data_IF_402623359226
#
_entry.id   IF_402623359226
#
_cell.length_a   1.000
_cell.length_b   1.000
_cell.length_c   1.000
_cell.angle_alpha   90.00
_cell.angle_beta   90.00
_cell.angle_gamma   90.00
#
_symmetry.space_group_name_H-M   'P 1'
#
loop_
_entity.id
_entity.type
_entity.pdbx_description
1 polymer ?
#
# COMPACT_ATOMS: atom_id res chain seq x y z
N UNK A 1 -11.33 -4.39 27.53
CA UNK A 1 -10.11 -3.84 27.30
C UNK A 1 -8.98 -4.13 27.37
N UNK A 2 -8.03 -4.84 26.07
CA UNK A 2 -6.96 -5.61 26.45
C UNK A 2 -5.81 -4.51 26.13
N UNK A 3 -4.46 -4.81 27.75
CA UNK A 3 -3.55 -4.17 28.06
C UNK A 3 -2.70 -4.42 26.86
N UNK A 4 -2.40 -3.77 25.79
CA UNK A 4 -1.15 -4.22 25.35
C UNK A 4 0.52 -3.85 25.82
N UNK A 5 0.82 -4.56 26.14
CA UNK A 5 2.29 -4.74 27.08
C UNK A 5 3.27 -4.38 25.64
N UNK A 6 4.07 -3.51 25.69
CA UNK A 6 5.10 -2.73 24.72
C UNK A 6 6.21 -3.14 25.52
N UNK A 7 7.32 -4.02 24.53
CA UNK A 7 8.41 -4.48 25.15
C UNK A 7 9.25 -3.70 24.86
N UNK A 8 10.34 -2.90 25.23
CA UNK A 8 10.95 -2.01 25.06
C UNK A 8 12.40 -2.77 24.78
N UNK A 9 12.56 -3.11 24.07
CA UNK A 9 14.07 -3.75 23.05
C UNK A 9 15.20 -2.47 23.43
N UNK A 10 16.02 -2.46 24.33
CA UNK A 10 17.14 -1.65 24.38
C UNK A 10 18.40 -2.41 23.90
N UNK A 11 18.99 -2.19 22.76
CA UNK A 11 20.43 -3.04 22.59
C UNK A 11 21.37 -1.85 23.05
N UNK A 12 21.98 -1.84 24.14
CA UNK A 12 23.44 -1.36 24.30
C UNK A 12 24.91 -1.98 24.01
N UNK A 13 25.20 -0.50 22.81
CA UNK A 13 26.49 -0.86 22.20
C UNK A 13 27.80 -0.40 22.76
N UNK A 14 28.84 -0.63 23.12
CA UNK A 14 29.90 0.04 23.98
C UNK A 14 30.76 -0.25 23.01
N UNK A 15 31.27 1.03 22.45
CA UNK A 15 32.65 1.53 21.18
C UNK A 15 32.99 2.61 22.13
N UNK A 16 34.29 2.15 22.68
CA UNK A 16 35.18 3.84 22.92
C UNK A 16 34.78 4.43 24.51
N UNK A 17 34.34 3.57 24.99
CA UNK A 17 33.83 4.46 26.75
C UNK A 17 32.59 5.31 26.80
N UNK A 18 31.45 5.40 25.05
CA UNK A 18 30.63 6.03 25.13
C UNK A 18 29.88 5.21 24.84
N UNK A 19 28.26 5.52 25.82
CA UNK A 19 26.78 4.74 25.99
C UNK A 19 25.90 5.31 25.11
N UNK A 20 26.35 4.97 23.36
CA UNK A 20 25.62 5.53 22.68
C UNK A 20 24.16 4.52 22.79
N UNK A 21 22.85 5.12 23.13
CA UNK A 21 21.58 4.70 23.60
C UNK A 21 20.80 5.16 21.78
N UNK A 22 20.77 4.50 20.67
CA UNK A 22 20.27 4.41 19.91
C UNK A 22 18.41 4.39 19.95
N UNK A 23 17.72 5.14 19.11
CA UNK A 23 15.93 4.48 20.15
C UNK A 23 15.95 3.31 18.58
N UNK A 24 16.61 2.37 18.67
CA UNK A 24 15.94 0.90 17.37
C UNK A 24 14.54 1.14 17.22
N UNK A 25 13.60 1.31 18.36
CA UNK A 25 12.33 1.81 18.17
C UNK A 25 11.58 2.59 17.12
N UNK A 26 12.27 3.86 16.65
CA UNK A 26 11.66 4.40 15.70
C UNK A 26 12.76 4.04 13.99
N UNK A 27 13.59 2.91 14.31
CA UNK A 27 13.83 2.60 12.99
C UNK A 27 13.60 1.29 12.64
N UNK A 28 12.92 0.69 13.46
CA UNK A 28 12.02 -0.22 13.33
C UNK A 28 10.41 0.01 12.94
N UNK A 29 10.59 0.87 13.41
CA UNK A 29 8.83 1.53 13.20
C UNK A 29 8.85 2.14 11.68
N UNK A 30 10.37 2.96 11.17
CA UNK A 30 10.31 2.95 9.97
C UNK A 30 10.46 1.79 8.55
N UNK A 31 11.21 0.97 9.08
CA UNK A 31 11.42 -0.42 8.38
C UNK A 31 10.05 -1.10 8.08
N UNK A 32 8.98 -1.11 9.27
CA UNK A 32 7.78 -1.64 9.37
C UNK A 32 6.88 -0.37 8.78
N UNK A 33 6.99 0.52 8.54
CA UNK A 33 6.25 1.50 7.67
C UNK A 33 6.34 1.37 6.28
N UNK A 34 7.93 1.24 5.73
CA UNK A 34 8.51 1.00 4.47
C UNK A 34 8.35 -0.26 3.93
N UNK A 35 8.20 -1.58 4.86
CA UNK A 35 7.39 -2.88 4.36
C UNK A 35 5.80 -2.45 4.26
N UNK A 36 5.46 -2.26 4.98
CA UNK A 36 3.75 -1.78 4.46
C UNK A 36 3.32 -0.90 3.86
N UNK A 37 4.05 0.09 3.00
CA UNK A 37 3.88 0.60 1.93
C UNK A 37 4.15 -0.11 1.17
N UNK A 38 5.20 -0.83 1.00
CA UNK A 38 5.95 -1.43 0.01
C UNK A 38 4.82 -2.66 -0.45
N UNK A 39 4.04 -3.06 0.74
CA UNK A 39 3.65 -4.57 0.02
C UNK A 39 1.84 -3.65 -0.51
N UNK A 40 1.48 -2.63 0.53
CA UNK A 40 0.56 -1.89 0.03
C UNK A 40 0.37 -1.45 -1.97
N UNK A 41 1.94 -0.96 -2.52
CA UNK A 41 1.77 -0.50 -3.38
C UNK A 41 2.03 -1.67 -4.47
N UNK A 42 1.96 -2.67 -4.38
CA UNK A 42 2.11 -3.88 -5.08
C UNK A 42 0.82 -4.74 -4.61
N UNK A 43 -0.35 -4.12 -4.50
CA UNK A 43 -1.51 -4.44 -4.36
C UNK A 43 -2.68 -3.50 -4.81
N UNK A 44 -2.30 -2.70 -4.59
CA UNK A 44 -3.24 -1.25 -6.04
C UNK A 44 -2.34 -0.72 -6.70
N UNK A 45 -3.45 -0.52 -7.66
CA UNK A 45 -2.80 0.61 -9.10
C UNK A 45 -3.31 1.62 -9.02
N UNK A 46 -3.22 2.93 -9.91
CA UNK A 46 -3.24 3.73 -10.00
C UNK A 46 -4.50 3.66 -11.72
N UNK A 47 -5.26 5.04 -11.71
CA UNK A 47 -6.15 4.69 -13.24
C UNK A 47 -5.10 4.29 -14.29
N UNK A 48 -4.06 5.23 -14.14
CA UNK A 48 -2.65 5.65 -15.01
C UNK A 48 -2.02 4.11 -15.48
N UNK A 49 -1.64 3.28 -14.35
CA UNK A 49 -1.45 1.77 -14.29
C UNK A 49 -2.09 0.83 -15.10
N UNK A 50 -3.46 1.27 -14.81
CA UNK A 50 -4.62 -0.01 -14.83
C UNK A 50 -4.81 0.66 -16.97
N UNK A 51 -4.59 2.11 -17.31
CA UNK A 51 -4.97 2.18 -18.58
C UNK A 51 -3.42 1.64 -19.32
N UNK A 52 -2.08 1.30 -18.64
CA UNK A 52 -1.16 0.65 -19.47
C UNK A 52 -1.75 -0.32 -19.95
N UNK A 53 -1.78 -1.05 -18.00
CA UNK A 53 -1.94 -2.53 -18.77
C UNK A 53 -3.31 -3.04 -19.44
N UNK A 54 -4.55 -2.50 -19.67
CA UNK A 54 -5.11 -3.00 -20.26
C UNK A 54 -5.48 -2.19 -21.87
N UNK A 55 -4.33 -1.20 -22.04
CA UNK A 55 -3.47 -0.91 -23.70
C UNK A 55 -4.88 0.07 -23.89
N UNK A 56 -5.59 1.03 -23.11
CA UNK A 56 -6.62 1.71 -23.25
C UNK A 56 -5.98 3.10 -22.66
N UNK A 57 -6.81 4.17 -22.98
CA UNK A 57 -6.87 5.63 -22.56
C UNK A 57 -7.25 5.84 -21.34
N UNK A 58 -6.89 6.86 -20.61
CA UNK A 58 -7.55 6.84 -19.05
C UNK A 58 -8.59 7.28 -19.15
N UNK A 59 -9.16 8.03 -19.71
CA UNK A 59 -10.62 8.38 -20.16
C UNK A 59 -11.40 7.45 -20.23
N UNK A 60 -11.32 6.24 -21.39
CA UNK A 60 -11.78 5.08 -21.30
C UNK A 60 -12.01 4.13 -20.01
N UNK A 61 -10.56 3.86 -19.07
CA UNK A 61 -11.11 3.60 -17.82
C UNK A 61 -11.75 3.95 -16.96
N UNK A 62 -11.91 5.32 -16.88
CA UNK A 62 -12.96 6.03 -16.16
C UNK A 62 -14.22 6.06 -16.82
N UNK A 63 -14.55 6.38 -18.05
CA UNK A 63 -15.85 5.38 -18.83
C UNK A 63 -16.05 4.10 -18.03
N UNK A 64 -15.40 3.15 -18.20
CA UNK A 64 -15.21 1.93 -17.77
C UNK A 64 -15.88 1.73 -16.62
N UNK A 65 -15.58 2.57 -15.35
CA UNK A 65 -16.05 2.97 -14.27
C UNK A 65 -17.32 3.65 -13.87
N UNK A 66 -17.63 4.88 -14.70
CA UNK A 66 -18.97 4.78 -15.07
C UNK A 66 -19.87 4.30 -15.59
N UNK A 67 -19.59 3.26 -16.43
CA UNK A 67 -20.74 2.38 -16.70
C UNK A 67 -20.84 1.28 -16.17
N UNK A 68 -19.83 1.05 -14.49
CA UNK A 68 -20.39 -0.38 -13.70
C UNK A 68 -19.39 -1.23 -14.48
N UNK A 69 -18.94 -1.03 -15.27
CA UNK A 69 -17.95 -2.54 -15.52
C UNK A 69 -16.80 -2.56 -14.66
N UNK A 70 -16.28 -1.84 -14.00
CA UNK A 70 -15.76 -1.63 -12.54
C UNK A 70 -16.63 -1.67 -11.36
N UNK A 71 -16.58 -2.54 -10.40
CA UNK A 71 -17.54 -2.20 -9.12
C UNK A 71 -16.58 -1.37 -8.09
N UNK A 72 -17.16 -0.74 -7.54
CA UNK A 72 -16.65 0.07 -5.85
C UNK A 72 -16.49 -0.65 -5.14
N UNK A 73 -15.27 -1.10 -4.27
CA UNK A 73 -15.22 -2.09 -3.09
C UNK A 73 -14.76 -3.25 -3.67
N UNK A 74 -14.76 -3.47 -4.65
CA UNK A 74 -14.06 -4.65 -5.56
C UNK A 74 -13.12 -5.00 -6.48
N UNK A 75 -13.08 -3.71 -7.72
CA UNK A 75 -12.35 -3.55 -8.65
C UNK A 75 -11.23 -1.98 -8.09
N UNK A 76 -12.21 -1.19 -7.42
CA UNK A 76 -11.41 0.19 -6.99
C UNK A 76 -12.10 0.97 -5.73
N UNK A 77 -11.61 1.80 -5.35
CA UNK A 77 -11.90 2.09 -4.23
C UNK A 77 -11.95 3.64 -4.54
N UNK A 78 -12.79 4.77 -4.03
CA UNK A 78 -12.32 6.25 -3.89
C UNK A 78 -11.48 6.50 -2.56
N UNK A 79 -10.73 6.89 -2.84
CA UNK A 79 -10.08 7.75 -1.71
C UNK A 79 -10.08 9.48 -1.47
N UNK A 80 -10.43 9.92 -2.73
CA UNK A 80 -11.32 11.25 -2.90
C UNK A 80 -11.93 11.60 -4.14
N UNK A 81 -12.31 12.47 -4.31
CA UNK A 81 -13.29 12.75 -5.63
C UNK A 81 -12.13 13.03 -6.80
N UNK A 82 -10.88 13.21 -6.49
CA UNK A 82 -9.65 12.93 -8.16
C UNK A 82 -8.94 12.06 -7.30
N UNK A 83 -8.90 10.99 -6.59
CA UNK A 83 -8.11 9.78 -6.05
C UNK A 83 -8.54 8.47 -6.09
N UNK A 84 -8.28 7.72 -6.88
CA UNK A 84 -9.13 6.21 -7.31
C UNK A 84 -7.98 5.85 -7.29
N UNK A 85 -8.36 4.22 -6.82
CA UNK A 85 -7.37 3.17 -6.51
C UNK A 85 -7.67 1.65 -7.13
N UNK A 86 -7.40 1.23 -8.21
CA UNK A 86 -7.69 -0.09 -8.21
C UNK A 86 -6.99 -1.17 -7.57
N UNK A 87 -7.69 -2.08 -6.98
CA UNK A 87 -7.02 -3.25 -6.26
C UNK A 87 -6.32 -4.47 -7.29
N UNK A 88 -5.06 -4.68 -7.15
CA UNK A 88 -4.70 -5.47 -8.60
C UNK A 88 -5.13 -6.64 -8.86
N UNK A 89 -4.88 -7.27 -7.57
CA UNK A 89 -5.60 -8.55 -7.64
C UNK A 89 -6.86 -9.30 -8.07
N UNK A 90 -8.09 -8.30 -7.55
CA UNK A 90 -9.34 -8.41 -8.11
C UNK A 90 -9.53 -7.78 -9.63
N UNK A 91 -8.57 -6.74 -10.01
CA UNK A 91 -8.54 -6.51 -11.50
C UNK A 91 -7.89 -7.81 -12.19
N UNK A 92 -7.12 -8.35 -12.23
CA UNK A 92 -6.26 -9.43 -12.94
C UNK A 92 -7.45 -10.58 -12.70
N UNK A 93 -8.18 -10.65 -11.27
CA UNK A 93 -9.18 -11.89 -11.57
C UNK A 93 -10.16 -11.67 -12.51
N UNK A 94 -10.19 -10.52 -12.68
CA UNK A 94 -11.83 -10.12 -13.71
C UNK A 94 -11.35 -10.19 -14.99
N UNK A 95 -9.89 -10.00 -15.50
CA UNK A 95 -9.70 -10.24 -16.92
C UNK A 95 -8.56 -11.79 -17.00
N UNK A 96 -9.19 -12.41 -16.30
CA UNK A 96 -8.66 -14.13 -16.03
C UNK A 96 -7.22 -14.16 -16.26
N UNK A 97 -6.66 -13.18 -15.66
CA UNK A 97 -4.89 -13.33 -15.74
C UNK A 97 -4.49 -13.82 -14.20
N UNK A 98 -3.31 -14.65 -14.19
CA UNK A 98 -3.27 -14.96 -12.83
C UNK A 98 -2.32 -14.02 -12.21
#
# INVERSE_FOLDING_TARGET
MSDKRVIFLQMVFQEDGKIISEDVTKEVLRMKQEANTKKLSNEIMSVEEVAELLKIKVRSVRNKMCNGEFLEGTHYKRLSRRHVVFYKKALLEMLGLP
#
